data_IF_022789524570
#
_entry.id   IF_022789524570
#
_cell.length_a   1.000
_cell.length_b   1.000
_cell.length_c   1.000
_cell.angle_alpha   90.00
_cell.angle_beta   90.00
_cell.angle_gamma   90.00
#
_symmetry.space_group_name_H-M   'P 1'
#
loop_
_entity.id
_entity.type
_entity.pdbx_description
1 polymer ?
#
# COMPACT_ATOMS: atom_id res chain seq x y z
N UNK A 1 -24.84 -36.24 21.52
CA UNK A 1 -24.10 -37.56 21.00
C UNK A 1 -24.67 -38.53 22.59
N UNK A 2 -24.75 -37.86 23.94
CA UNK A 2 -24.94 -37.78 25.67
C UNK A 2 -26.60 -38.65 25.35
N UNK A 3 -27.51 -37.80 24.25
CA UNK A 3 -29.11 -38.17 24.33
C UNK A 3 -29.01 -39.61 23.65
N UNK A 4 -28.04 -39.68 22.43
CA UNK A 4 -28.11 -40.97 21.54
C UNK A 4 -27.93 -41.69 22.12
N UNK A 5 -26.67 -41.51 23.24
CA UNK A 5 -26.25 -42.81 23.92
C UNK A 5 -27.34 -43.84 24.74
N UNK A 6 -28.22 -42.40 25.61
CA UNK A 6 -28.87 -42.96 26.36
C UNK A 6 -30.30 -43.69 26.25
N UNK A 7 -30.51 -43.00 24.56
CA UNK A 7 -31.57 -43.70 24.36
C UNK A 7 -31.48 -45.20 23.66
N UNK A 8 -29.81 -45.44 22.74
CA UNK A 8 -29.27 -46.49 22.98
C UNK A 8 -29.27 -46.98 23.61
N UNK A 9 -28.77 -47.02 24.77
CA UNK A 9 -28.81 -47.79 25.74
C UNK A 9 -30.17 -48.35 26.43
N UNK A 10 -31.30 -47.86 26.29
CA UNK A 10 -32.94 -48.13 26.50
C UNK A 10 -33.34 -49.40 25.70
N UNK A 11 -33.41 -48.86 24.53
CA UNK A 11 -33.62 -49.81 23.39
C UNK A 11 -32.41 -50.86 23.21
N UNK A 12 -31.24 -51.18 23.98
CA UNK A 12 -30.48 -52.37 23.73
C UNK A 12 -30.94 -53.49 25.27
N UNK A 13 -31.85 -52.57 26.22
CA UNK A 13 -32.29 -53.02 27.21
C UNK A 13 -33.23 -54.19 27.15
N UNK A 14 -33.84 -52.70 26.12
CA UNK A 14 -35.10 -53.86 25.68
C UNK A 14 -34.86 -54.54 24.71
N UNK A 15 -33.92 -55.44 24.30
CA UNK A 15 -33.86 -55.90 22.86
C UNK A 15 -34.59 -55.83 21.80
N UNK A 16 -34.12 -54.08 22.00
CA UNK A 16 -34.78 -53.73 20.23
C UNK A 16 -33.67 -53.52 19.53
N UNK A 17 -32.39 -53.34 19.49
CA UNK A 17 -31.11 -53.29 19.29
C UNK A 17 -30.25 -54.19 19.60
N UNK A 18 -29.42 -54.66 19.09
CA UNK A 18 -27.92 -55.47 19.76
C UNK A 18 -26.81 -54.43 19.81
N UNK A 19 -25.98 -54.69 21.21
CA UNK A 19 -25.05 -53.63 21.36
C UNK A 19 -23.85 -53.65 20.27
N UNK A 20 -23.84 -54.49 19.26
CA UNK A 20 -23.30 -54.48 18.01
C UNK A 20 -23.99 -53.40 17.20
N UNK A 21 -25.35 -52.96 16.79
CA UNK A 21 -25.23 -52.28 16.28
C UNK A 21 -25.30 -51.04 16.79
N UNK A 22 -25.37 -50.92 18.12
CA UNK A 22 -25.11 -49.33 18.84
C UNK A 22 -24.10 -49.07 18.58
N UNK A 23 -22.89 -49.76 18.99
CA UNK A 23 -21.81 -49.64 18.66
C UNK A 23 -21.49 -49.21 17.14
N UNK A 24 -21.79 -49.62 15.98
CA UNK A 24 -21.69 -49.79 14.97
C UNK A 24 -21.94 -47.79 14.62
N UNK A 25 -23.35 -47.79 15.09
CA UNK A 25 -24.06 -46.33 14.96
C UNK A 25 -22.74 -45.35 15.30
N UNK A 26 -22.67 -45.72 16.79
CA UNK A 26 -21.51 -44.52 17.40
C UNK A 26 -20.18 -44.51 16.52
N UNK A 27 -19.70 -45.48 16.07
CA UNK A 27 -18.65 -45.25 15.12
C UNK A 27 -18.97 -44.45 13.47
N UNK A 28 -20.04 -45.02 13.34
CA UNK A 28 -20.29 -44.11 11.93
C UNK A 28 -20.72 -42.96 12.09
N UNK A 29 -21.35 -42.30 13.29
CA UNK A 29 -21.86 -40.92 13.79
C UNK A 29 -20.24 -39.99 13.63
N UNK A 30 -19.60 -40.59 14.29
CA UNK A 30 -18.39 -40.22 14.80
C UNK A 30 -17.16 -39.93 13.52
N UNK A 31 -17.32 -40.92 12.76
CA UNK A 31 -17.07 -40.64 11.08
C UNK A 31 -17.28 -39.51 10.49
N UNK A 32 -18.98 -39.30 10.49
CA UNK A 32 -19.53 -38.17 10.08
C UNK A 32 -18.93 -36.60 10.47
N UNK A 33 -18.51 -36.84 11.88
CA UNK A 33 -18.37 -35.37 12.49
C UNK A 33 -17.30 -34.94 12.32
N UNK A 34 -16.10 -35.56 11.47
CA UNK A 34 -14.73 -35.17 10.65
C UNK A 34 -14.73 -34.07 9.68
N UNK A 35 -15.78 -34.86 9.18
CA UNK A 35 -16.01 -33.78 7.42
C UNK A 35 -16.91 -32.63 7.52
N UNK A 36 -17.78 -32.59 8.57
CA UNK A 36 -18.79 -31.59 8.86
C UNK A 36 -17.86 -30.56 9.41
N UNK A 37 -17.09 -31.02 10.35
CA UNK A 37 -16.24 -30.15 10.94
C UNK A 37 -14.82 -28.88 9.98
N UNK A 38 -14.64 -30.03 9.37
CA UNK A 38 -13.69 -29.99 7.90
C UNK A 38 -14.50 -28.76 7.11
N UNK A 39 -15.68 -28.96 6.77
CA UNK A 39 -16.34 -28.13 5.73
C UNK A 39 -16.54 -26.19 6.61
N UNK A 40 -16.83 -26.78 7.83
CA UNK A 40 -16.61 -25.35 8.84
C UNK A 40 -15.68 -24.94 8.69
N UNK A 41 -14.71 -25.81 8.65
CA UNK A 41 -13.25 -24.61 8.80
C UNK A 41 -12.72 -24.26 7.15
N UNK A 42 -13.30 -24.69 6.63
CA UNK A 42 -13.17 -24.37 4.64
C UNK A 42 -14.38 -23.38 4.33
N UNK A 43 -15.25 -23.19 4.59
CA UNK A 43 -16.10 -21.95 4.89
C UNK A 43 -15.40 -20.77 5.12
N UNK A 44 -14.69 -21.13 6.14
CA UNK A 44 -14.19 -19.59 7.37
C UNK A 44 -13.01 -19.27 6.37
N UNK A 45 -11.95 -20.40 5.96
CA UNK A 45 -10.94 -20.09 5.04
C UNK A 45 -11.70 -19.48 3.57
N UNK A 46 -12.37 -19.66 3.33
CA UNK A 46 -12.83 -19.20 1.93
C UNK A 46 -13.02 -17.48 2.51
N UNK A 47 -13.96 -17.09 3.55
CA UNK A 47 -14.14 -15.62 3.88
C UNK A 47 -12.64 -14.80 4.04
N UNK A 48 -11.95 -15.74 4.55
CA UNK A 48 -10.91 -14.71 4.93
C UNK A 48 -9.77 -14.54 3.54
N UNK A 49 -10.12 -15.85 2.51
CA UNK A 49 -9.64 -16.02 1.56
C UNK A 49 -9.82 -14.80 0.44
N UNK A 50 -11.05 -14.32 0.77
CA UNK A 50 -12.01 -13.33 0.13
C UNK A 50 -11.28 -11.93 0.44
N UNK A 51 -11.51 -11.92 1.84
CA UNK A 51 -10.88 -10.62 2.52
C UNK A 51 -9.66 -10.36 1.82
N UNK A 52 -9.03 -11.26 1.99
CA UNK A 52 -7.19 -10.84 1.50
C UNK A 52 -7.39 -10.78 -0.53
N UNK A 53 -8.37 -10.76 -1.12
CA UNK A 53 -7.92 -11.12 -2.51
C UNK A 53 -8.52 -9.97 -2.31
N UNK A 54 -10.01 -9.52 -2.15
CA UNK A 54 -10.14 -7.88 -1.89
C UNK A 54 -9.47 -6.77 -1.97
N UNK A 55 -8.37 -7.22 -0.93
CA UNK A 55 -7.61 -5.50 -0.22
C UNK A 55 -6.27 -6.19 -1.80
N UNK A 56 -5.86 -6.97 -2.03
CA UNK A 56 -4.98 -7.05 -2.62
C UNK A 56 -5.30 -6.55 -4.72
N UNK A 57 -7.01 -6.61 -4.93
CA UNK A 57 -7.53 -6.19 -6.26
C UNK A 57 -7.50 -4.44 -5.70
N UNK A 58 -8.00 -4.03 -4.26
CA UNK A 58 -7.95 -2.58 -4.41
C UNK A 58 -6.49 -2.00 -4.70
N UNK A 59 -5.26 -2.64 -4.31
CA UNK A 59 -3.71 -1.70 -4.39
C UNK A 59 -4.12 -1.97 -5.90
N UNK A 60 -4.11 -3.13 -6.69
CA UNK A 60 -3.34 -3.90 -7.87
C UNK A 60 -4.44 -2.85 -9.04
N UNK A 61 -5.96 -2.10 -8.59
CA UNK A 61 -6.96 -1.52 -9.46
C UNK A 61 -6.41 -0.19 -9.19
N UNK A 62 -5.90 0.70 -7.92
CA UNK A 62 -5.50 1.53 -7.86
C UNK A 62 -5.24 2.45 -9.31
N UNK A 63 -5.32 3.29 -9.75
CA UNK A 63 -4.90 4.19 -10.69
C UNK A 63 -3.96 4.67 -10.54
N UNK A 64 -3.00 4.75 -11.34
CA UNK A 64 -1.61 6.04 -11.23
C UNK A 64 -1.86 7.13 -11.62
N UNK A 65 -2.29 8.22 -10.55
CA UNK A 65 -2.75 9.53 -11.23
C UNK A 65 -1.25 10.28 -11.56
N UNK A 66 0.06 10.05 -11.42
CA UNK A 66 1.05 10.57 -11.43
C UNK A 66 1.78 9.76 -12.36
N UNK A 67 1.14 10.41 -13.99
CA UNK A 67 1.85 9.87 -15.59
C UNK A 67 2.69 10.82 -16.15
N UNK A 68 3.73 10.29 -16.67
CA UNK A 68 4.30 11.43 -18.01
C UNK A 68 2.93 11.66 -18.65
N UNK A 69 3.67 13.03 -19.66
CA UNK A 69 2.47 13.54 -20.43
C UNK A 69 2.50 13.53 -21.53
N UNK A 70 1.74 13.17 -22.45
CA UNK A 70 1.47 12.06 -23.61
C UNK A 70 2.66 12.56 -24.24
N UNK A 71 3.25 13.75 -24.41
CA UNK A 71 3.83 14.92 -25.21
C UNK A 71 4.52 15.75 -24.33
N UNK A 72 5.87 15.08 -23.46
CA UNK A 72 7.05 15.53 -22.69
C UNK A 72 7.94 16.44 -23.37
N UNK A 73 8.08 17.54 -22.59
CA UNK A 73 9.30 18.81 -22.84
C UNK A 73 10.45 18.05 -23.08
N UNK A 74 11.35 18.66 -24.34
CA UNK A 74 12.97 17.93 -24.12
C UNK A 74 13.43 18.56 -23.47
N UNK A 75 14.19 17.53 -22.65
CA UNK A 75 15.13 17.41 -21.58
C UNK A 75 15.69 16.68 -21.82
N UNK A 76 17.43 17.48 -21.60
CA UNK A 76 18.55 16.55 -22.10
C UNK A 76 19.46 16.68 -20.25
N UNK A 77 18.87 15.42 -19.87
CA UNK A 77 19.79 15.19 -18.67
C UNK A 77 20.97 15.81 -18.46
N UNK A 78 22.19 15.41 -19.71
CA UNK A 78 23.50 16.07 -19.43
C UNK A 78 23.69 17.62 -19.84
N UNK A 79 22.53 18.35 -19.90
CA UNK A 79 22.37 19.61 -20.30
C UNK A 79 21.90 19.95 -18.81
N UNK A 80 21.73 19.86 -17.22
CA UNK A 80 20.68 19.99 -16.93
C UNK A 80 21.71 20.40 -15.94
N UNK A 81 21.22 21.77 -15.33
CA UNK A 81 22.50 23.10 -14.40
C UNK A 81 21.93 22.59 -13.19
N UNK A 82 20.50 22.43 -12.70
CA UNK A 82 19.98 22.17 -11.07
C UNK A 82 19.57 23.11 -10.72
N UNK A 83 18.90 24.33 -11.78
CA UNK A 83 18.10 25.06 -10.45
C UNK A 83 16.60 24.64 -10.68
N UNK A 84 16.37 25.37 -9.15
CA UNK A 84 15.12 24.23 -8.94
C UNK A 84 14.22 25.33 -8.05
N UNK A 85 13.10 25.56 -8.60
CA UNK A 85 12.30 26.93 -8.28
C UNK A 85 10.88 26.53 -7.85
N UNK A 86 10.77 26.72 -6.93
CA UNK A 86 8.85 27.04 -6.24
C UNK A 86 8.53 28.16 -6.51
N UNK A 87 7.00 27.86 -7.03
CA UNK A 87 6.66 29.25 -7.35
C UNK A 87 5.06 29.08 -6.94
N UNK A 88 4.75 29.87 -5.64
CA UNK A 88 3.45 29.88 -5.26
C UNK A 88 2.96 28.52 -4.84
N UNK A 89 3.69 27.77 -4.42
CA UNK A 89 2.99 26.10 -4.10
C UNK A 89 2.68 25.68 -3.23
N UNK A 90 1.31 24.90 -3.30
CA UNK A 90 0.11 24.47 -2.56
C UNK A 90 0.38 23.50 -2.54
N UNK A 91 0.10 22.51 -1.30
CA UNK A 91 0.12 20.83 -1.18
C UNK A 91 -1.13 20.61 -0.21
N UNK A 92 -1.64 19.57 -0.22
CA UNK A 92 -2.80 19.16 0.21
C UNK A 92 -2.90 17.11 0.02
N UNK A 93 -2.91 16.52 1.03
CA UNK A 93 -3.09 15.26 0.66
C UNK A 93 -4.03 14.59 0.18
N UNK A 94 -4.53 13.88 -0.84
CA UNK A 94 -5.76 13.68 -1.03
C UNK A 94 -6.61 12.76 0.17
N UNK A 95 -6.11 12.38 0.99
CA UNK A 95 -6.84 11.61 2.05
C UNK A 95 -7.19 12.54 2.78
N UNK A 96 -6.93 13.93 3.40
CA UNK A 96 -6.76 14.66 4.45
C UNK A 96 -7.87 14.92 4.81
N UNK A 97 -8.33 15.20 5.69
CA UNK A 97 -9.67 15.29 6.32
C UNK A 97 -10.19 16.91 6.20
N UNK A 98 -11.50 17.31 5.17
CA UNK A 98 -12.03 18.31 4.72
C UNK A 98 -11.55 20.04 5.98
N UNK A 99 -11.16 19.52 7.17
CA UNK A 99 -11.19 21.16 7.61
C UNK A 99 -9.61 21.39 8.17
N UNK A 100 -9.22 20.60 7.82
CA UNK A 100 -7.32 20.10 7.72
C UNK A 100 -6.65 21.23 6.43
N UNK A 101 -6.18 22.33 6.88
CA UNK A 101 -5.68 22.94 5.79
C UNK A 101 -3.98 22.60 4.77
N UNK A 102 -4.08 23.09 3.65
CA UNK A 102 -2.59 22.74 3.30
C UNK A 102 -1.80 22.39 4.02
N UNK A 103 -0.96 21.46 3.84
CA UNK A 103 0.22 21.11 4.31
C UNK A 103 1.48 22.11 3.68
N UNK A 104 1.20 22.77 2.69
CA UNK A 104 2.22 23.78 1.96
C UNK A 104 1.25 24.69 1.66
N UNK A 105 1.81 26.02 1.60
CA UNK A 105 0.45 27.62 1.52
C UNK A 105 1.27 28.17 0.95
N UNK A 106 1.15 28.16 -0.45
CA UNK A 106 1.65 29.30 -1.15
C UNK A 106 3.14 29.41 -0.62
N UNK A 107 3.87 28.32 -0.88
CA UNK A 107 5.59 28.13 -1.02
C UNK A 107 6.61 28.43 -1.78
N UNK A 108 7.32 29.88 -2.12
CA UNK A 108 7.62 30.52 -2.88
C UNK A 108 9.57 29.95 -2.60
N UNK A 109 10.22 29.46 -2.81
CA UNK A 109 11.87 29.24 -3.10
C UNK A 109 12.26 29.09 -4.28
N UNK A 110 13.87 29.12 -4.09
CA UNK A 110 14.68 28.71 -5.59
C UNK A 110 16.25 28.95 -4.97
N UNK A 111 16.29 27.46 -5.40
CA UNK A 111 17.43 26.86 -5.30
C UNK A 111 18.79 26.85 -6.62
N UNK A 112 19.60 27.98 -6.37
CA UNK A 112 20.28 28.17 -7.95
C UNK A 112 21.31 26.73 -8.07
N UNK A 113 21.73 26.74 -9.41
CA UNK A 113 22.99 25.74 -9.76
C UNK A 113 24.24 25.71 -8.97
N UNK A 114 24.08 24.62 -8.05
CA UNK A 114 25.06 24.66 -6.86
C UNK A 114 25.43 24.79 -5.91
N UNK A 115 24.00 24.99 -5.53
CA UNK A 115 23.51 25.85 -3.98
C UNK A 115 23.33 24.92 -3.29
N UNK A 116 23.84 24.92 -1.91
CA UNK A 116 23.05 23.45 -0.87
C UNK A 116 22.18 24.36 0.06
N UNK A 117 21.08 24.51 0.18
CA UNK A 117 19.82 24.98 0.98
C UNK A 117 18.97 24.08 1.82
N UNK A 118 19.03 24.26 3.41
CA UNK A 118 18.86 23.91 4.44
C UNK A 118 17.31 23.96 4.99
N UNK A 119 16.33 23.46 4.68
CA UNK A 119 15.06 23.78 5.15
C UNK A 119 14.99 23.28 6.46
N UNK A 120 14.91 24.03 7.71
CA UNK A 120 14.84 24.19 8.70
C UNK A 120 13.42 24.33 9.45
N UNK A 121 12.56 23.95 10.45
CA UNK A 121 11.86 23.97 10.77
C UNK A 121 11.09 23.18 11.93
N UNK A 122 10.00 23.66 12.82
CA UNK A 122 9.26 21.99 13.76
C UNK A 122 8.73 21.03 12.81
N UNK A 123 8.66 19.67 13.31
CA UNK A 123 8.10 18.40 13.24
C UNK A 123 6.70 18.94 12.68
N UNK A 124 6.38 18.56 11.40
CA UNK A 124 4.98 18.58 11.02
C UNK A 124 5.08 19.91 9.94
N UNK A 125 6.17 20.86 9.92
CA UNK A 125 6.08 22.15 8.53
C UNK A 125 5.98 21.86 7.49
N UNK A 126 6.07 20.47 6.72
CA UNK A 126 5.65 20.46 5.59
C UNK A 126 6.93 20.22 4.82
N UNK A 127 8.19 20.21 5.75
CA UNK A 127 9.68 19.95 5.00
C UNK A 127 9.74 18.62 4.17
N UNK A 128 9.55 17.65 4.80
CA UNK A 128 9.79 16.17 4.01
C UNK A 128 8.60 15.83 2.55
N UNK A 129 7.55 16.56 2.83
CA UNK A 129 6.55 16.95 1.50
C UNK A 129 6.99 17.83 0.21
N UNK A 130 7.42 18.71 1.22
CA UNK A 130 8.11 19.63 0.19
C UNK A 130 9.31 18.73 -0.88
N UNK A 131 10.46 18.20 -0.13
CA UNK A 131 10.97 17.45 -0.81
C UNK A 131 10.39 16.26 -1.47
N UNK A 132 9.36 15.53 -0.99
CA UNK A 132 8.46 14.72 -1.80
C UNK A 132 7.58 15.46 -3.05
N UNK A 133 7.30 16.61 -3.21
CA UNK A 133 7.23 17.05 -4.54
C UNK A 133 8.50 17.07 -5.37
N UNK A 134 9.56 17.18 -5.44
CA UNK A 134 10.71 17.53 -6.16
C UNK A 134 10.77 16.86 -7.33
N UNK A 135 10.85 15.12 -7.06
CA UNK A 135 10.88 14.36 -7.90
C UNK A 135 9.34 13.77 -8.48
N UNK A 136 8.55 14.23 -7.47
CA UNK A 136 7.13 14.32 -8.34
C UNK A 136 6.40 13.14 -7.73
N UNK A 137 6.81 12.45 -6.38
CA UNK A 137 6.09 11.67 -5.52
C UNK A 137 4.72 11.88 -5.44
N UNK A 138 3.95 13.67 -5.19
CA UNK A 138 2.54 14.02 -5.50
C UNK A 138 2.71 14.85 -6.52
N UNK A 139 1.51 15.35 -7.08
CA UNK A 139 1.15 16.60 -7.53
C UNK A 139 1.06 17.43 -6.97
N UNK A 140 1.52 18.64 -7.01
CA UNK A 140 0.97 20.01 -6.38
C UNK A 140 -0.04 20.36 -6.75
N UNK A 141 -1.02 20.63 -5.69
CA UNK A 141 -2.42 21.03 -5.61
C UNK A 141 -2.52 22.49 -6.22
N UNK A 142 -1.90 23.81 -6.08
CA UNK A 142 -1.16 24.68 -6.99
C UNK A 142 -0.36 25.20 -6.92
N UNK A 143 -0.05 26.03 -7.77
CA UNK A 143 1.74 26.62 -8.39
C UNK A 143 2.24 25.61 -8.95
N UNK A 144 3.86 25.82 -9.03
CA UNK A 144 4.48 25.01 -9.82
C UNK A 144 5.70 24.88 -9.37
N UNK A 145 6.86 23.76 -9.93
CA UNK A 145 7.84 23.34 -9.59
C UNK A 145 8.86 23.19 -10.65
N UNK A 146 9.72 24.15 -11.03
CA UNK A 146 10.45 23.95 -12.27
C UNK A 146 11.81 23.70 -12.19
N UNK A 147 12.42 22.71 -12.66
CA UNK A 147 14.26 22.32 -13.06
C UNK A 147 14.28 22.36 -14.03
N UNK A 148 15.04 23.74 -14.24
CA UNK A 148 15.92 24.43 -15.32
C UNK A 148 15.23 25.25 -16.14
N UNK A 149 13.87 25.84 -15.58
CA UNK A 149 13.03 26.80 -16.00
C UNK A 149 11.46 25.68 -16.67
N UNK A 150 11.66 24.15 -16.33
CA UNK A 150 11.25 23.62 -17.01
C UNK A 150 9.88 22.81 -16.07
N UNK A 151 8.56 23.04 -16.03
CA UNK A 151 7.81 22.91 -15.41
C UNK A 151 7.84 21.10 -15.18
N UNK A 152 8.28 20.69 -14.03
CA UNK A 152 8.46 19.10 -13.61
C UNK A 152 7.10 18.19 -13.94
N UNK A 153 5.50 18.84 -14.29
CA UNK A 153 4.78 18.23 -14.77
C UNK A 153 4.67 18.15 -16.44
N UNK A 154 5.69 18.42 -17.21
CA UNK A 154 5.56 18.38 -18.26
C UNK A 154 6.87 17.88 -18.84
N UNK A 155 7.43 17.41 -17.47
CA UNK A 155 8.69 16.25 -18.34
C UNK A 155 8.14 14.77 -17.87
N UNK A 156 9.49 13.85 -18.99
CA UNK A 156 8.83 12.54 -18.61
C UNK A 156 9.58 12.02 -17.38
N UNK A 157 8.56 11.27 -16.80
CA UNK A 157 8.92 11.20 -15.28
C UNK A 157 9.95 10.17 -15.08
N UNK A 158 10.36 9.54 -16.03
CA UNK A 158 12.20 8.87 -16.01
C UNK A 158 13.38 10.03 -16.37
N UNK A 159 12.44 10.56 -17.05
CA UNK A 159 13.90 11.97 -17.26
C UNK A 159 14.31 12.55 -15.80
N UNK A 160 13.06 13.02 -14.74
CA UNK A 160 12.58 13.74 -14.09
C UNK A 160 13.53 13.17 -13.10
N UNK A 161 13.33 12.04 -13.03
CA UNK A 161 13.86 11.00 -11.40
C UNK A 161 15.26 10.76 -12.07
N UNK A 162 15.67 10.90 -12.99
CA UNK A 162 17.28 11.31 -13.66
C UNK A 162 18.00 11.90 -13.10
N UNK A 163 16.98 13.19 -13.08
CA UNK A 163 17.59 14.73 -12.61
C UNK A 163 17.81 15.06 -11.30
N UNK A 164 17.21 14.56 -10.40
CA UNK A 164 16.72 14.46 -9.24
C UNK A 164 16.90 12.73 -7.95
N UNK A 165 17.92 12.99 -7.00
CA UNK A 165 18.08 11.77 -6.33
C UNK A 165 17.65 12.49 -4.73
N UNK A 166 16.70 11.67 -4.14
CA UNK A 166 16.39 11.72 -2.79
C UNK A 166 17.04 10.54 -1.83
N UNK A 167 17.24 10.52 -0.72
CA UNK A 167 18.04 10.26 0.60
C UNK A 167 16.65 10.47 1.40
N UNK A 168 15.89 9.49 1.82
CA UNK A 168 14.77 9.31 3.09
C UNK A 168 15.43 8.97 4.36
N UNK A 169 14.82 9.41 5.36
CA UNK A 169 15.65 9.43 6.55
C UNK A 169 15.36 7.62 7.19
N UNK A 170 14.40 7.10 6.56
CA UNK A 170 14.08 5.27 6.48
C UNK A 170 14.51 5.13 5.49
N UNK A 171 15.83 4.42 5.52
CA UNK A 171 16.44 3.38 4.32
C UNK A 171 15.44 2.16 4.79
N UNK A 172 14.65 1.84 3.41
CA UNK A 172 14.13 0.71 3.46
C UNK A 172 15.34 -0.46 2.72
N UNK A 173 15.58 -1.20 3.21
CA UNK A 173 16.87 -2.58 2.50
C UNK A 173 15.84 -3.68 2.08
N UNK A 174 16.35 -4.29 0.41
CA UNK A 174 15.51 -5.20 0.17
C UNK A 174 16.48 -6.60 0.93
N UNK A 175 16.00 -7.78 1.04
CA UNK A 175 16.54 -8.50 1.07
C UNK A 175 17.62 -9.36 -0.21
N UNK A 176 18.63 -8.61 -0.77
CA UNK A 176 19.73 -8.37 -1.67
C UNK A 176 20.27 -8.12 -1.37
N UNK A 177 21.64 -8.47 -2.54
CA UNK A 177 23.18 -7.74 -2.05
C UNK A 177 23.02 -5.87 -1.68
N UNK A 178 24.05 -5.65 -0.80
CA UNK A 178 24.38 -3.81 -0.99
C UNK A 178 23.91 -3.50 -2.28
N UNK A 179 24.69 -4.19 -3.11
CA UNK A 179 25.13 -3.36 -4.27
C UNK A 179 23.38 -2.79 -4.99
N UNK A 180 22.52 -3.96 -5.13
CA UNK A 180 21.24 -3.98 -5.47
C UNK A 180 20.57 -3.30 -4.79
N UNK A 181 20.57 -2.86 -3.40
CA UNK A 181 20.02 -2.04 -2.83
C UNK A 181 20.67 -0.57 -2.97
N UNK A 182 21.47 -0.66 -3.79
CA UNK A 182 22.36 1.03 -3.99
C UNK A 182 21.85 1.49 -5.30
N UNK A 183 21.70 0.52 -6.40
CA UNK A 183 21.29 0.62 -7.60
C UNK A 183 20.04 0.79 -8.02
N UNK A 184 18.75 0.36 -6.98
CA UNK A 184 17.69 0.63 -6.81
C UNK A 184 17.12 1.55 -8.28
#
# INVERSE_FOLDING_TARGET
LGVALLVGLHLTADGSITTGQLASYFATATLVVGPVRMLGMLLGQAVNASTALDRHYEVMDTENTIVSPERPAPVDPAAAIGAVRLDGVHFRYADAPEHVGDVLDGVDLEVRPGETMALVGVTGSGKSTLLQLVPRLYDTTAGAITIDGVDIRDMDLTTLRTLTAVAFEDATLFSDSVRDNVLL
#
